data_IF_979731252387
#
_entry.id   IF_979731252387
#
_cell.length_a   1.000
_cell.length_b   1.000
_cell.length_c   1.000
_cell.angle_alpha   90.00
_cell.angle_beta   90.00
_cell.angle_gamma   90.00
#
_symmetry.space_group_name_H-M   'P 1'
#
loop_
_entity.id
_entity.type
_entity.pdbx_description
1 polymer ?
#
# COMPACT_ATOMS: atom_id res chain seq x y z
N UNK A 1 -18.55 5.76 28.40
CA UNK A 1 -16.86 5.51 29.09
C UNK A 1 -16.64 4.25 29.82
N UNK A 2 -16.92 4.00 30.57
CA UNK A 2 -16.80 2.33 31.00
C UNK A 2 -16.04 1.35 30.01
N UNK A 3 -16.94 0.72 28.90
CA UNK A 3 -16.32 -0.01 27.86
C UNK A 3 -15.13 0.55 27.24
N UNK A 4 -15.08 1.71 27.64
CA UNK A 4 -13.68 2.48 26.55
C UNK A 4 -12.30 2.29 27.13
N UNK A 5 -12.57 2.41 29.11
CA UNK A 5 -11.45 2.36 29.84
C UNK A 5 -10.95 0.51 29.27
N UNK A 6 -12.11 -0.42 29.91
CA UNK A 6 -11.73 -1.83 29.57
C UNK A 6 -11.07 -2.43 28.36
N UNK A 7 -11.23 -1.60 27.51
CA UNK A 7 -10.80 -1.86 25.55
C UNK A 7 -9.26 -0.75 25.90
N UNK A 8 -9.01 0.20 26.11
CA UNK A 8 -7.84 0.64 26.52
C UNK A 8 -6.77 -0.43 27.89
N UNK A 9 -7.46 -1.01 28.87
CA UNK A 9 -7.01 -1.68 29.45
C UNK A 9 -6.55 -3.54 28.70
N UNK A 10 -7.55 -4.00 27.99
CA UNK A 10 -6.98 -5.14 26.78
C UNK A 10 -5.75 -4.64 26.01
N UNK A 11 -6.29 -3.45 25.13
CA UNK A 11 -4.84 -3.29 24.42
C UNK A 11 -3.29 -2.93 25.06
N UNK A 12 -3.47 -2.60 26.21
CA UNK A 12 -2.39 -2.38 27.36
C UNK A 12 -1.91 -3.37 27.72
N UNK A 13 -2.65 -4.26 27.75
CA UNK A 13 -2.30 -6.27 28.30
C UNK A 13 -1.69 -6.76 27.34
N UNK A 14 -1.71 -6.56 26.15
CA UNK A 14 -1.11 -6.58 25.47
C UNK A 14 -0.03 -5.91 24.83
N UNK A 15 0.65 -5.00 25.53
CA UNK A 15 1.27 -3.63 24.37
C UNK A 15 2.73 -4.28 24.62
N UNK A 16 3.23 -5.65 25.01
CA UNK A 16 4.95 -6.51 24.68
C UNK A 16 4.56 -7.08 23.36
N UNK A 17 3.04 -8.11 23.08
CA UNK A 17 3.09 -8.69 21.86
C UNK A 17 3.05 -7.79 20.78
N UNK A 18 2.13 -6.61 20.68
CA UNK A 18 2.22 -5.80 19.89
C UNK A 18 3.97 -4.93 20.07
N UNK A 19 4.66 -4.90 20.49
CA UNK A 19 6.02 -4.11 20.03
C UNK A 19 6.72 -5.61 19.81
N UNK A 20 6.47 -6.89 20.12
CA UNK A 20 6.89 -8.15 20.43
C UNK A 20 6.93 -8.16 17.91
N UNK A 21 5.77 -8.49 18.02
CA UNK A 21 5.27 -8.56 16.58
C UNK A 21 6.10 -7.45 15.64
N UNK A 22 5.74 -6.05 15.99
CA UNK A 22 6.29 -4.95 15.38
C UNK A 22 7.76 -5.30 15.17
N UNK A 23 9.03 -5.54 16.26
CA UNK A 23 10.43 -5.48 16.02
C UNK A 23 10.78 -7.37 15.28
N UNK A 24 10.11 -8.38 15.35
CA UNK A 24 10.34 -9.36 14.22
C UNK A 24 10.19 -9.01 12.97
N UNK A 25 8.57 -8.21 12.22
CA UNK A 25 8.44 -7.95 11.47
C UNK A 25 9.70 -6.91 10.76
N UNK A 26 9.51 -5.54 11.77
CA UNK A 26 10.57 -5.44 11.29
C UNK A 26 12.36 -5.75 10.75
N UNK A 27 12.87 -6.78 11.47
CA UNK A 27 13.93 -7.65 11.43
C UNK A 27 13.49 -8.27 10.10
N UNK A 28 12.74 -9.04 10.19
CA UNK A 28 12.60 -9.65 8.78
C UNK A 28 12.85 -8.85 7.66
N UNK A 29 11.84 -8.08 7.38
CA UNK A 29 11.94 -6.64 6.25
C UNK A 29 12.12 -7.55 5.13
N UNK A 30 10.99 -8.35 4.80
CA UNK A 30 10.69 -9.30 3.63
C UNK A 30 9.95 -8.36 2.77
N UNK A 31 10.01 -7.96 1.64
CA UNK A 31 9.86 -7.28 0.39
C UNK A 31 8.63 -7.95 -0.06
N UNK A 32 7.55 -6.79 -0.66
CA UNK A 32 6.56 -7.67 -0.90
C UNK A 32 6.64 -8.88 -2.07
N UNK A 33 5.69 -9.56 -2.19
CA UNK A 33 5.48 -11.09 -2.14
C UNK A 33 5.93 -12.48 -2.03
N UNK A 34 7.38 -11.56 -0.84
CA UNK A 34 7.81 -12.78 0.08
C UNK A 34 8.13 -12.76 1.26
N UNK A 35 7.23 -11.87 2.15
CA UNK A 35 6.83 -12.21 3.17
C UNK A 35 6.05 -12.88 4.15
N UNK A 36 7.52 -14.27 3.68
CA UNK A 36 7.11 -15.37 4.46
C UNK A 36 6.79 -15.82 6.36
N UNK A 37 7.99 -14.98 6.27
CA UNK A 37 8.55 -15.24 8.27
C UNK A 37 7.15 -14.01 8.72
N UNK A 38 7.31 -12.83 7.94
CA UNK A 38 6.56 -11.78 8.64
C UNK A 38 5.38 -12.53 8.81
N UNK A 39 4.16 -12.84 7.55
CA UNK A 39 2.82 -13.51 7.75
C UNK A 39 2.72 -14.43 8.21
N UNK A 40 3.63 -15.03 8.60
CA UNK A 40 3.28 -17.02 9.38
C UNK A 40 3.57 -16.07 11.21
N UNK A 41 4.85 -15.12 11.44
CA UNK A 41 4.37 -14.26 12.83
C UNK A 41 3.23 -13.88 13.21
N UNK A 42 2.78 -13.17 12.27
CA UNK A 42 1.56 -12.74 12.65
C UNK A 42 0.32 -13.73 12.92
N UNK A 43 0.24 -14.38 11.52
CA UNK A 43 -0.87 -15.45 11.90
C UNK A 43 -0.84 -16.30 13.19
N UNK A 44 0.65 -16.46 13.35
CA UNK A 44 0.95 -17.42 14.86
C UNK A 44 0.27 -16.90 15.99
N UNK A 45 0.66 -15.33 16.00
CA UNK A 45 0.37 -14.23 17.21
C UNK A 45 -1.15 -14.27 17.05
N UNK A 46 -1.93 -14.28 16.14
CA UNK A 46 -3.22 -14.22 15.98
C UNK A 46 -4.00 -15.28 16.55
N UNK A 47 -3.21 -16.63 16.20
CA UNK A 47 -3.61 -17.68 16.64
C UNK A 47 -3.32 -18.11 18.12
N UNK A 48 -2.54 -17.70 18.64
CA UNK A 48 -2.15 -17.77 20.26
C UNK A 48 -3.22 -16.69 20.98
N UNK A 49 -4.45 -15.87 20.17
CA UNK A 49 -5.18 -15.02 21.26
C UNK A 49 -6.53 -15.63 20.94
N UNK A 50 -6.56 -16.68 19.96
CA UNK A 50 -7.48 -16.95 19.34
C UNK A 50 -8.39 -16.84 18.71
N UNK A 51 -7.80 -16.17 17.38
CA UNK A 51 -8.43 -16.62 15.81
C UNK A 51 -8.37 -17.44 15.49
N UNK A 52 -9.04 -18.12 14.47
CA UNK A 52 -9.02 -18.78 13.66
C UNK A 52 -8.40 -18.21 12.16
N UNK A 53 -7.50 -19.55 11.75
CA UNK A 53 -6.60 -19.17 9.98
C UNK A 53 -8.03 -19.72 9.44
N UNK A 54 -8.80 -18.99 8.63
CA UNK A 54 -9.85 -19.47 7.62
C UNK A 54 -9.40 -19.58 6.48
N UNK A 55 -8.93 -19.11 5.69
CA UNK A 55 -8.41 -18.60 4.50
C UNK A 55 -6.63 -18.23 4.38
N UNK A 56 -5.83 -19.07 3.10
CA UNK A 56 -4.89 -18.87 3.12
C UNK A 56 -4.48 -19.11 1.01
N UNK A 57 -3.26 -17.89 0.96
CA UNK A 57 -3.17 -17.87 -0.29
C UNK A 57 -4.49 -17.37 -1.66
N UNK A 58 -5.11 -16.29 -0.96
CA UNK A 58 -6.15 -15.60 -1.35
C UNK A 58 -6.22 -15.28 -3.07
N UNK A 59 -6.68 -14.92 -3.82
CA UNK A 59 -6.13 -14.37 -4.81
C UNK A 59 -4.85 -14.68 -5.33
N UNK A 60 -4.23 -15.76 -4.88
CA UNK A 60 -2.63 -16.32 -5.56
C UNK A 60 -1.76 -15.65 -4.74
N UNK A 61 -1.95 -15.04 -3.72
CA UNK A 61 -0.99 -14.49 -2.77
C UNK A 61 -0.86 -15.88 -1.59
N UNK A 62 1.04 -16.28 -2.01
CA UNK A 62 0.63 -17.24 -1.01
C UNK A 62 1.27 -16.81 0.92
N UNK A 63 1.46 -15.53 1.60
CA UNK A 63 1.91 -14.94 2.28
C UNK A 63 0.23 -14.05 2.81
N UNK A 64 -0.89 -13.90 1.97
CA UNK A 64 -1.92 -13.49 2.32
C UNK A 64 -2.90 -14.83 3.41
N UNK A 65 -3.65 -14.36 4.32
CA UNK A 65 -4.80 -14.99 4.82
C UNK A 65 -5.71 -14.05 5.31
N UNK A 66 -7.06 -14.72 6.20
CA UNK A 66 -7.69 -14.44 6.64
C UNK A 66 -7.75 -15.16 7.85
N UNK A 67 -7.96 -14.54 8.98
CA UNK A 67 -8.19 -14.74 10.80
C UNK A 67 -9.15 -14.01 10.91
N UNK A 68 -10.40 -14.94 11.60
CA UNK A 68 -11.83 -14.72 12.38
C UNK A 68 -11.77 -15.19 13.48
N UNK A 69 -12.48 -13.86 14.26
CA UNK A 69 -13.22 -14.18 15.58
C UNK A 69 -14.43 -13.58 15.73
N UNK A 70 -15.15 -14.50 16.74
CA UNK A 70 -16.74 -14.04 16.87
C UNK A 70 -17.42 -15.21 16.24
N UNK A 71 -19.21 -14.35 16.63
CA UNK A 71 -20.03 -15.26 15.30
C UNK A 71 -20.88 -14.21 15.48
N UNK A 72 -21.82 -14.26 14.63
CA UNK A 72 -23.05 -13.47 14.06
C UNK A 72 -22.47 -11.63 14.10
N UNK A 73 -23.88 -10.58 14.14
CA UNK A 73 -23.91 -9.63 14.38
C UNK A 73 -22.80 -9.13 13.40
N UNK A 74 -22.91 -7.52 13.15
CA UNK A 74 -22.48 -6.97 12.46
C UNK A 74 -20.41 -7.40 12.48
N UNK A 75 -20.10 -7.56 11.46
CA UNK A 75 -18.45 -7.80 10.87
C UNK A 75 -17.69 -6.90 10.54
N UNK A 76 -16.46 -6.69 11.30
CA UNK A 76 -15.31 -5.92 11.41
C UNK A 76 -14.46 -5.82 10.53
N UNK A 77 -13.96 -5.76 9.27
CA UNK A 77 -12.71 -6.12 8.60
C UNK A 77 -11.52 -4.97 9.53
N UNK A 78 -10.28 -5.75 9.16
CA UNK A 78 -9.35 -4.94 9.96
C UNK A 78 -8.02 -5.35 8.79
N UNK A 79 -7.50 -4.38 8.00
CA UNK A 79 -6.62 -4.67 7.21
C UNK A 79 -5.18 -4.83 8.20
N UNK A 80 -3.68 -5.92 7.80
CA UNK A 80 -2.51 -6.07 8.44
C UNK A 80 -1.77 -5.90 7.06
N UNK A 81 -1.14 -4.78 7.06
CA UNK A 81 0.14 -4.89 5.82
C UNK A 81 1.74 -5.32 6.55
N UNK A 82 2.45 -6.12 6.18
CA UNK A 82 3.93 -6.45 6.26
C UNK A 82 4.60 -6.69 5.39
N UNK A 83 4.99 -6.28 4.26
CA UNK A 83 5.57 -5.90 3.06
C UNK A 83 6.38 -4.66 3.89
N UNK A 84 8.25 -4.86 3.49
CA UNK A 84 9.48 -3.93 3.48
C UNK A 84 9.51 -3.58 2.09
N UNK A 85 10.22 -2.23 2.49
CA UNK A 85 10.56 -1.70 1.04
C UNK A 85 12.47 -2.33 0.33
N UNK A 86 12.69 -2.52 -0.77
CA UNK A 86 14.07 -2.93 -1.07
C UNK A 86 14.92 -1.78 -1.01
N UNK A 87 16.06 -1.96 -0.22
CA UNK A 87 17.36 -0.88 -0.10
C UNK A 87 17.73 0.19 0.93
N UNK A 88 16.24 -0.12 1.97
CA UNK A 88 15.97 0.69 2.45
C UNK A 88 16.30 0.41 4.31
N UNK A 89 17.20 -0.93 4.62
CA UNK A 89 17.74 -1.46 5.83
C UNK A 89 18.38 -0.10 6.55
N UNK A 90 18.06 -0.20 7.49
CA UNK A 90 19.04 1.21 8.49
C UNK A 90 18.68 0.71 10.16
N UNK A 91 19.67 0.82 10.86
CA UNK A 91 19.81 0.59 12.10
C UNK A 91 18.60 1.65 12.87
N UNK A 92 18.52 1.51 14.24
CA UNK A 92 18.03 2.27 14.92
C UNK A 92 19.12 3.31 15.46
N UNK A 93 19.45 3.98 14.52
CA UNK A 93 20.34 5.20 14.87
C UNK A 93 19.86 6.74 13.75
N UNK A 94 20.22 7.76 14.62
CA UNK A 94 19.73 9.11 13.83
C UNK A 94 21.01 9.46 12.64
N UNK A 95 21.35 8.52 11.97
CA UNK A 95 21.83 8.68 10.43
C UNK A 95 21.82 7.42 9.80
N UNK A 96 22.19 7.33 8.43
CA UNK A 96 22.19 6.74 7.39
C UNK A 96 23.77 5.58 8.03
N UNK A 97 22.87 4.71 7.96
CA UNK A 97 23.72 3.25 8.63
C UNK A 97 23.38 1.91 8.67
N UNK A 98 24.27 0.94 7.98
CA UNK A 98 23.77 -0.55 7.60
C UNK A 98 22.70 -1.24 8.71
N UNK A 99 21.94 -1.78 8.39
CA UNK A 99 21.45 -2.27 9.46
C UNK A 99 21.87 -3.51 10.72
N UNK A 100 21.77 -3.44 11.87
CA UNK A 100 22.79 -4.19 12.54
C UNK A 100 22.22 -5.88 11.97
N UNK A 101 20.99 -6.58 11.57
CA UNK A 101 21.10 -7.72 10.95
C UNK A 101 21.82 -7.93 9.73
N UNK A 102 22.27 -6.79 9.24
CA UNK A 102 22.83 -7.19 8.03
C UNK A 102 21.97 -7.31 6.89
N UNK A 103 20.39 -6.86 6.71
CA UNK A 103 19.49 -6.81 5.82
C UNK A 103 19.48 -5.05 5.04
N UNK A 104 19.88 -5.50 3.87
CA UNK A 104 19.38 -4.29 2.78
C UNK A 104 18.15 -3.60 2.69
N UNK A 105 17.49 -4.25 2.88
CA UNK A 105 15.63 -3.82 3.10
C UNK A 105 15.03 -3.33 4.22
N UNK A 106 13.85 -2.71 4.40
CA UNK A 106 13.99 -2.07 5.72
C UNK A 106 12.19 -1.54 5.42
N UNK A 107 11.32 -1.53 6.67
CA UNK A 107 10.06 -0.73 6.91
C UNK A 107 10.46 0.57 6.48
N UNK A 108 10.38 1.28 5.80
CA UNK A 108 10.53 2.67 5.41
C UNK A 108 9.20 3.57 5.18
N UNK A 109 8.15 2.67 5.05
CA UNK A 109 6.64 2.85 5.22
C UNK A 109 5.91 2.08 6.31
N UNK A 110 6.73 1.81 7.32
CA UNK A 110 6.31 1.40 8.39
C UNK A 110 5.33 0.22 8.88
N UNK A 111 5.20 -0.93 7.63
CA UNK A 111 4.12 -1.98 7.69
C UNK A 111 4.63 -3.05 8.81
N UNK A 112 5.43 -2.61 9.17
CA UNK A 112 5.82 -4.01 10.62
C UNK A 112 4.55 -2.69 12.10
N UNK A 113 4.43 -1.50 11.73
CA UNK A 113 3.62 -0.94 12.89
C UNK A 113 2.24 -1.10 12.67
N UNK A 114 1.99 -0.88 11.25
CA UNK A 114 0.45 -1.46 10.78
C UNK A 114 0.45 -2.79 11.04
N UNK A 115 0.61 -3.87 10.97
CA UNK A 115 0.61 -5.12 11.31
C UNK A 115 0.69 -5.41 12.86
N UNK A 116 1.32 -4.70 14.12
CA UNK A 116 1.15 -4.95 15.11
C UNK A 116 0.01 -4.10 15.77
N UNK A 117 -0.19 -3.01 15.24
CA UNK A 117 -1.55 -2.40 16.08
C UNK A 117 -2.58 -2.97 15.63
N UNK A 118 -2.96 -3.47 14.20
CA UNK A 118 -4.20 -4.15 13.52
C UNK A 118 -4.28 -5.12 14.53
N UNK A 119 -3.32 -5.89 14.67
CA UNK A 119 -3.30 -7.58 15.84
C UNK A 119 -3.66 -6.77 16.79
N UNK A 120 -3.11 -5.65 17.56
CA UNK A 120 -3.72 -5.24 19.44
C UNK A 120 -5.14 -4.75 19.14
N UNK A 121 -5.72 -3.84 18.22
CA UNK A 121 -6.84 -3.85 18.13
C UNK A 121 -8.04 -4.67 18.01
N UNK A 122 -7.47 -5.60 17.11
CA UNK A 122 -8.40 -6.83 17.12
C UNK A 122 -8.31 -7.81 17.78
N UNK A 123 -7.54 -8.14 19.17
CA UNK A 123 -7.32 -8.97 20.21
C UNK A 123 -8.36 -8.31 20.95
N UNK A 124 -7.63 -6.62 21.29
CA UNK A 124 -9.01 -6.44 22.30
C UNK A 124 -10.18 -5.57 22.26
N UNK A 125 -10.87 -5.58 20.78
CA UNK A 125 -12.22 -5.50 20.52
C UNK A 125 -12.49 -6.81 20.33
N UNK A 126 -11.99 -8.10 20.10
CA UNK A 126 -12.24 -9.17 20.91
C UNK A 126 -12.31 -9.88 22.04
N UNK A 127 -11.43 -9.62 22.95
CA UNK A 127 -12.20 -10.24 24.21
C UNK A 127 -13.04 -8.72 24.29
N UNK A 128 -13.53 -7.26 24.36
CA UNK A 128 -14.17 -7.21 24.67
C UNK A 128 -15.94 -7.45 24.52
N UNK A 129 -15.92 -7.99 23.05
CA UNK A 129 -17.10 -8.84 22.34
C UNK A 129 -17.24 -9.98 23.58
N UNK A 130 -16.25 -10.61 23.95
CA UNK A 130 -16.78 -12.16 24.48
C UNK A 130 -16.95 -11.94 25.62
N UNK A 131 -16.17 -10.52 26.40
CA UNK A 131 -16.70 -10.39 28.05
C UNK A 131 -17.43 -9.95 27.93
N UNK A 132 -18.56 -8.89 27.11
CA UNK A 132 -19.62 -8.48 27.09
C UNK A 132 -20.72 -9.23 26.47
N UNK A 133 -20.61 -10.53 25.97
CA UNK A 133 -21.27 -11.64 25.37
C UNK A 133 -22.15 -10.81 24.53
N UNK A 134 -21.63 -10.09 23.51
CA UNK A 134 -22.34 -9.31 22.74
C UNK A 134 -22.59 -10.48 21.06
N UNK A 135 -23.05 -10.16 20.04
CA UNK A 135 -22.86 -11.01 18.84
C UNK A 135 -21.69 -10.09 18.05
N UNK A 136 -20.68 -10.27 17.57
CA UNK A 136 -20.05 -9.65 16.31
C UNK A 136 -18.73 -10.62 16.06
N UNK A 137 -18.42 -10.00 14.63
CA UNK A 137 -17.40 -11.07 13.69
C UNK A 137 -16.22 -10.02 13.76
N UNK A 138 -15.11 -10.33 13.78
CA UNK A 138 -13.68 -9.77 13.11
C UNK A 138 -13.36 -10.48 12.39
N UNK A 139 -12.98 -10.00 11.31
CA UNK A 139 -11.95 -10.47 10.16
C UNK A 139 -10.95 -9.97 10.32
N UNK A 140 -9.73 -10.37 10.23
CA UNK A 140 -8.24 -9.68 10.18
C UNK A 140 -7.51 -10.26 8.76
N UNK A 141 -7.61 -8.99 7.87
CA UNK A 141 -6.78 -9.77 6.60
C UNK A 141 -5.64 -9.40 6.14
N UNK A 142 -4.48 -10.44 6.30
CA UNK A 142 -3.06 -10.25 5.73
C UNK A 142 -2.73 -9.71 4.43
N UNK A 143 -2.13 -9.08 4.28
CA UNK A 143 -2.36 -8.24 2.94
C UNK A 143 -0.88 -7.47 2.70
N UNK A 144 -0.17 -8.87 1.59
CA UNK A 144 1.09 -8.81 1.20
C UNK A 144 1.12 -7.68 0.09
N UNK A 145 2.33 -7.71 -0.11
CA UNK A 145 2.40 -6.38 -1.36
C UNK A 145 1.97 -5.57 -1.38
N UNK A 146 1.55 -4.18 -0.76
CA UNK A 146 1.11 -2.97 -0.52
C UNK A 146 2.26 -1.93 -1.53
N UNK A 147 3.20 -2.04 -1.01
CA UNK A 147 4.29 -1.21 -2.00
C UNK A 147 4.29 -1.74 -3.67
N UNK A 148 3.94 -2.92 -3.61
CA UNK A 148 3.99 -3.44 -5.45
C UNK A 148 2.64 -2.77 -5.68
N UNK A 149 1.32 -2.43 -4.90
CA UNK A 149 0.62 -2.11 -5.12
C UNK A 149 -0.60 -2.96 -5.92
N UNK A 150 -0.27 -4.21 -5.41
CA UNK A 150 -1.01 -5.75 -6.14
C UNK A 150 -1.30 -6.77 -5.04
N UNK A 151 -1.62 -6.38 -3.92
CA UNK A 151 -2.11 -7.06 -2.60
C UNK A 151 -3.94 -7.72 -2.76
N UNK A 152 -4.04 -6.18 -1.94
CA UNK A 152 -5.60 -6.18 -2.03
C UNK A 152 -6.72 -5.78 -2.91
N UNK A 153 -6.18 -5.99 -4.25
CA UNK A 153 -7.02 -5.88 -5.22
C UNK A 153 -7.10 -6.91 -5.49
N UNK A 154 -5.98 -8.17 -5.91
CA UNK A 154 -6.18 -9.40 -5.68
C UNK A 154 -7.05 -10.17 -5.00
N UNK A 155 -6.84 -10.16 -3.83
CA UNK A 155 -7.51 -10.66 -2.10
C UNK A 155 -9.69 -9.77 -2.89
N UNK A 156 -9.30 -8.98 -3.22
CA UNK A 156 -10.46 -8.09 -3.72
C UNK A 156 -11.27 -8.64 -4.81
N UNK A 157 -10.45 -9.42 -5.66
CA UNK A 157 -10.94 -10.01 -6.76
C UNK A 157 -11.43 -11.08 -6.60
N UNK A 158 -10.53 -12.02 -5.81
CA UNK A 158 -11.07 -13.38 -4.98
C UNK A 158 -12.11 -13.59 -4.09
N UNK A 159 -12.86 -12.30 -3.90
CA UNK A 159 -14.01 -12.26 -2.93
C UNK A 159 -13.67 -12.01 -1.50
N UNK A 160 -12.72 -12.24 -1.41
CA UNK A 160 -11.87 -11.51 0.22
C UNK A 160 -12.73 -11.27 1.52
N UNK A 161 -13.33 -9.81 0.49
CA UNK A 161 -13.83 -8.81 1.41
C UNK A 161 -15.47 -9.23 1.68
N UNK A 162 -16.11 -10.00 1.29
CA UNK A 162 -17.12 -10.48 1.12
C UNK A 162 -17.99 -10.79 2.57
N UNK A 163 -19.16 -9.97 2.62
CA UNK A 163 -19.53 -10.37 3.86
C UNK A 163 -19.33 -9.43 5.81
N UNK A 164 -18.43 -8.41 5.18
CA UNK A 164 -17.50 -7.22 5.88
C UNK A 164 -18.51 -6.23 5.61
N UNK A 165 -18.57 -5.45 7.35
CA UNK A 165 -20.04 -4.47 7.05
C UNK A 165 -19.34 -3.04 7.10
N UNK A 166 -17.96 -3.24 7.62
CA UNK A 166 -17.23 -2.10 7.46
C UNK A 166 -15.63 -2.41 7.67
N UNK A 167 -14.51 -1.65 7.13
CA UNK A 167 -13.30 -1.88 7.27
C UNK A 167 -12.28 -1.03 7.85
N UNK A 168 -11.17 -1.33 8.95
CA UNK A 168 -10.57 -0.27 9.57
C UNK A 168 -8.80 -0.59 8.74
N UNK A 169 -8.41 0.64 8.55
CA UNK A 169 -7.15 0.27 8.70
C UNK A 169 -5.98 1.14 8.96
N UNK A 170 -4.72 1.55 9.00
CA UNK A 170 -3.71 2.40 9.82
C UNK A 170 -2.81 2.75 8.94
N UNK A 171 -2.19 3.79 8.80
CA UNK A 171 -0.81 3.97 8.67
C UNK A 171 -0.31 5.16 9.39
N UNK A 172 1.21 4.93 9.58
CA UNK A 172 2.37 5.72 10.06
C UNK A 172 2.73 6.69 9.12
N UNK A 173 2.89 7.96 9.49
CA UNK A 173 3.45 9.22 8.78
C UNK A 173 3.79 9.88 9.71
N UNK A 174 4.28 10.96 9.01
CA UNK A 174 4.77 12.69 9.93
C UNK A 174 4.22 13.37 10.71
N UNK A 175 2.79 12.81 10.18
CA UNK A 175 1.38 13.99 11.21
C UNK A 175 0.54 12.62 11.66
N UNK A 176 -0.31 13.43 13.00
CA UNK A 176 -1.67 12.65 13.32
C UNK A 176 -2.78 12.95 12.42
N UNK A 177 -3.85 12.00 11.93
CA UNK A 177 -4.69 12.73 11.24
C UNK A 177 -6.11 11.44 10.73
N UNK A 178 -6.66 11.20 9.89
CA UNK A 178 -7.38 10.22 9.29
C UNK A 178 -6.97 10.64 7.83
N UNK A 179 -7.20 9.21 7.21
CA UNK A 179 -7.50 8.42 6.05
C UNK A 179 -8.54 8.91 4.81
N UNK A 180 -9.34 10.44 5.44
CA UNK A 180 -10.68 11.06 4.93
C UNK A 180 -9.85 11.47 3.50
N UNK A 181 -9.46 11.10 2.67
CA UNK A 181 -8.99 11.89 1.40
C UNK A 181 -9.51 11.10 0.08
N UNK A 182 -9.42 11.58 -0.83
CA UNK A 182 -9.03 10.73 -2.95
C UNK A 182 -7.25 10.27 -3.52
N UNK A 183 -7.03 9.25 -2.63
CA UNK A 183 -5.93 8.79 -3.41
C UNK A 183 -6.15 9.01 -4.87
N UNK A 184 -5.24 8.40 -5.74
CA UNK A 184 -4.82 8.11 -7.12
C UNK A 184 -5.30 6.81 -7.86
N UNK A 185 -5.89 6.86 -8.57
CA UNK A 185 -5.89 5.27 -9.23
C UNK A 185 -4.50 5.13 -10.14
N UNK A 186 -4.54 3.90 -10.45
CA UNK A 186 -3.35 3.44 -11.26
C UNK A 186 -3.14 2.49 -11.52
N UNK A 187 -2.30 1.86 -13.19
CA UNK A 187 -2.37 0.79 -13.68
C UNK A 187 -1.12 1.06 -13.99
N UNK A 188 -0.34 0.05 -14.37
CA UNK A 188 1.09 -0.66 -14.64
C UNK A 188 1.04 -1.95 -16.23
N UNK A 189 1.71 -1.30 -17.37
CA UNK A 189 1.07 -2.56 -18.35
C UNK A 189 2.89 -2.03 -19.20
N UNK A 190 2.95 -3.79 -19.03
CA UNK A 190 4.63 -3.67 -19.98
C UNK A 190 3.74 -3.77 -21.55
N UNK A 191 4.55 -3.06 -22.45
CA UNK A 191 3.69 -2.99 -23.61
C UNK A 191 4.90 -3.72 -24.48
N UNK A 192 5.55 -4.75 -25.38
CA UNK A 192 6.24 -5.61 -26.01
C UNK A 192 5.86 -5.20 -27.60
N UNK A 193 6.98 -4.94 -28.16
CA UNK A 193 6.65 -5.47 -29.55
C UNK A 193 7.65 -6.52 -30.13
N UNK A 194 7.14 -7.15 -31.18
CA UNK A 194 7.89 -8.07 -31.63
C UNK A 194 7.94 -8.26 -33.40
N UNK A 195 9.03 -7.98 -34.14
CA UNK A 195 9.30 -8.09 -35.27
C UNK A 195 10.51 -8.54 -36.13
N UNK A 196 11.34 -8.10 -36.55
CA UNK A 196 12.00 -9.31 -37.80
C UNK A 196 13.40 -8.80 -37.81
N UNK A 197 14.47 -9.67 -36.96
CA UNK A 197 15.73 -8.94 -37.49
C UNK A 197 16.54 -8.96 -38.84
N UNK A 198 17.06 -8.01 -38.91
CA UNK A 198 18.15 -8.20 -40.35
C UNK A 198 18.93 -7.36 -40.48
N UNK A 199 20.72 -7.43 -40.83
CA UNK A 199 21.73 -6.67 -41.06
C UNK A 199 21.02 -5.19 -41.58
N UNK A 200 21.50 -4.27 -40.64
CA UNK A 200 20.89 -2.82 -40.70
C UNK A 200 21.93 -2.42 -42.19
N UNK A 201 22.95 -2.77 -41.95
CA UNK A 201 23.59 -1.74 -43.31
C UNK A 201 23.67 -3.13 -44.59
N UNK A 202 23.33 -3.96 -44.38
CA UNK A 202 23.20 -5.12 -45.79
C UNK A 202 21.90 -5.21 -46.17
N UNK A 203 20.55 -5.58 -45.59
CA UNK A 203 19.31 -5.84 -45.93
C UNK A 203 18.64 -5.20 -45.14
N UNK A 204 18.22 -4.04 -44.58
CA UNK A 204 17.67 -3.28 -43.54
C UNK A 204 16.42 -3.99 -43.69
N UNK A 205 15.65 -3.88 -45.42
CA UNK A 205 14.34 -3.59 -45.68
C UNK A 205 13.42 -5.49 -45.91
N UNK A 206 14.63 -6.23 -45.37
CA UNK A 206 14.34 -7.96 -44.84
C UNK A 206 13.72 -7.43 -43.46
N UNK A 207 14.28 -6.73 -42.64
CA UNK A 207 13.82 -6.08 -40.93
C UNK A 207 12.62 -5.40 -40.56
N UNK A 208 12.19 -5.90 -39.43
CA UNK A 208 10.63 -5.27 -39.26
C UNK A 208 11.28 -4.34 -37.72
N UNK A 209 11.35 -3.21 -37.75
CA UNK A 209 11.64 -3.02 -36.34
C UNK A 209 11.26 -2.76 -35.06
N UNK A 210 11.24 -3.36 -34.49
CA UNK A 210 10.11 -3.51 -32.78
C UNK A 210 10.80 -1.91 -32.13
N UNK A 211 11.67 -1.30 -32.31
CA UNK A 211 12.43 -0.42 -31.96
C UNK A 211 11.92 0.66 -32.19
N UNK A 212 11.24 0.66 -33.79
CA UNK A 212 10.72 2.21 -34.15
C UNK A 212 8.99 2.12 -33.69
N UNK A 213 8.82 0.71 -33.74
CA UNK A 213 7.03 0.87 -33.28
C UNK A 213 6.97 1.17 -31.35
N UNK A 214 7.75 0.82 -30.84
CA UNK A 214 8.29 1.65 -29.35
C UNK A 214 8.33 3.44 -29.36
N UNK A 215 9.38 3.77 -30.34
CA UNK A 215 9.64 5.27 -30.99
C UNK A 215 8.35 6.04 -31.24
N UNK A 216 7.36 5.77 -32.07
CA UNK A 216 6.36 5.47 -32.31
C UNK A 216 4.81 6.32 -30.96
N UNK A 217 4.98 4.56 -30.63
CA UNK A 217 4.21 4.60 -29.23
C UNK A 217 4.54 5.54 -28.48
N UNK A 218 6.12 5.94 -27.79
CA UNK A 218 6.89 6.97 -26.56
C UNK A 218 5.93 8.74 -27.99
N UNK A 219 6.78 8.90 -28.63
CA UNK A 219 5.50 10.01 -29.36
C UNK A 219 4.50 10.51 -29.33
N UNK A 220 3.56 9.11 -29.66
CA UNK A 220 2.39 9.47 -29.35
C UNK A 220 1.47 9.53 -28.05
N UNK A 221 2.36 8.84 -26.96
CA UNK A 221 2.08 8.65 -25.40
C UNK A 221 2.64 10.46 -24.81
N UNK A 222 3.57 10.87 -25.37
CA UNK A 222 4.00 12.36 -24.92
C UNK A 222 3.09 13.41 -25.65
N UNK A 223 2.16 13.01 -26.70
CA UNK A 223 1.49 14.04 -27.08
C UNK A 223 0.14 13.75 -26.68
N UNK A 224 -0.34 12.58 -26.40
CA UNK A 224 -1.09 12.35 -25.50
C UNK A 224 -1.56 12.84 -23.79
N UNK A 225 -0.25 13.24 -22.97
CA UNK A 225 -0.25 13.60 -21.91
C UNK A 225 -0.76 15.01 -22.14
N UNK A 226 -1.12 16.36 -23.26
CA UNK A 226 -1.63 17.36 -23.44
C UNK A 226 -3.14 17.40 -23.06
N UNK A 227 -3.92 15.97 -23.47
CA UNK A 227 -5.19 15.74 -23.42
C UNK A 227 -5.38 15.35 -21.70
N UNK A 228 -4.55 15.13 -21.29
CA UNK A 228 -4.63 14.38 -19.42
C UNK A 228 -5.11 15.56 -18.19
N UNK A 229 -5.95 15.01 -17.77
CA UNK A 229 -6.44 15.59 -16.44
C UNK A 229 -4.93 16.58 -15.86
N UNK A 230 -4.91 17.47 -15.22
CA UNK A 230 -4.13 18.18 -14.71
C UNK A 230 -3.37 17.21 -13.27
N UNK A 231 -4.39 16.34 -12.68
CA UNK A 231 -3.89 15.54 -11.71
C UNK A 231 -3.35 14.61 -12.12
N UNK A 232 -3.42 13.69 -13.63
CA UNK A 232 -3.12 12.67 -13.76
C UNK A 232 -1.81 12.74 -14.30
N UNK A 233 -0.81 11.66 -13.97
CA UNK A 233 0.55 10.99 -14.13
C UNK A 233 0.51 10.32 -15.02
N UNK A 234 1.68 10.20 -16.04
CA UNK A 234 2.38 8.88 -17.16
C UNK A 234 3.93 9.12 -16.98
N UNK A 235 4.04 7.87 -16.31
CA UNK A 235 6.06 7.61 -16.71
C UNK A 235 5.93 6.52 -17.39
N UNK A 236 7.07 6.39 -18.03
CA UNK A 236 7.80 5.49 -18.80
C UNK A 236 8.89 5.04 -18.67
N UNK A 237 9.63 3.49 -18.76
CA UNK A 237 11.13 3.52 -18.61
C UNK A 237 11.82 2.48 -19.93
N UNK A 238 11.91 2.72 -20.71
CA UNK A 238 12.32 1.11 -21.63
C UNK A 238 13.17 0.43 -20.96
N UNK A 239 12.59 -0.97 -21.13
CA UNK A 239 13.23 -2.01 -20.08
C UNK A 239 14.32 -2.82 -21.41
N UNK A 240 13.67 -3.11 -23.19
CA UNK A 240 14.66 -3.49 -23.57
C UNK A 240 14.58 -2.10 -25.53
N UNK A 241 15.26 -2.20 -26.22
CA UNK A 241 15.42 -1.51 -27.29
C UNK A 241 16.73 -2.04 -28.74
N UNK A 242 16.74 -3.40 -28.01
CA UNK A 242 17.77 -4.02 -29.12
C UNK A 242 19.30 -4.52 -28.91
N UNK A 243 19.98 -5.00 -29.24
CA UNK A 243 20.92 -5.31 -28.53
C UNK A 243 22.68 -4.86 -29.20
N UNK A 244 22.67 -4.52 -30.44
CA UNK A 244 23.53 -3.76 -31.32
C UNK A 244 23.20 -3.09 -32.73
N UNK A 245 24.09 -2.09 -32.83
CA UNK A 245 23.77 -0.93 -33.42
C UNK A 245 23.53 -1.26 -35.16
N UNK A 246 24.31 -2.70 -35.22
CA UNK A 246 23.98 -3.00 -36.94
C UNK A 246 23.26 -4.22 -36.73
N UNK A 247 22.26 -4.28 -36.01
CA UNK A 247 21.02 -5.53 -36.31
C UNK A 247 19.99 -4.75 -35.97
N UNK A 248 19.12 -4.84 -36.97
CA UNK A 248 17.08 -4.40 -36.94
C UNK A 248 16.78 -4.86 -35.66
N UNK A 249 16.64 -4.17 -34.39
CA UNK A 249 15.50 -4.72 -33.12
C UNK A 249 14.61 -5.52 -34.03
N UNK A 250 14.54 -6.70 -33.38
CA UNK A 250 13.21 -7.77 -33.51
C UNK A 250 11.98 -7.91 -32.22
N UNK A 251 13.00 -7.07 -31.33
CA UNK A 251 12.03 -7.21 -29.95
C UNK A 251 12.80 -5.47 -28.91
N UNK A 252 11.50 -4.71 -28.93
CA UNK A 252 11.69 -3.96 -27.40
C UNK A 252 10.56 -3.90 -26.58
N UNK A 253 11.02 -3.44 -25.70
CA UNK A 253 10.04 -3.49 -24.33
C UNK A 253 9.63 -2.14 -23.95
N UNK A 254 8.25 -2.08 -23.13
CA UNK A 254 8.60 -0.32 -21.99
C UNK A 254 7.66 -1.28 -21.00
N UNK A 255 7.88 -0.89 -19.77
CA UNK A 255 7.43 -0.42 -18.62
C UNK A 255 6.23 1.15 -19.10
N UNK A 256 5.12 0.87 -18.75
CA UNK A 256 4.61 2.45 -18.24
C UNK A 256 3.50 2.49 -17.20
N UNK A 257 3.52 3.45 -16.55
CA UNK A 257 2.31 3.42 -15.15
C UNK A 257 1.88 4.72 -15.74
N UNK A 258 0.73 4.73 -15.69
CA UNK A 258 -0.70 5.60 -15.64
C UNK A 258 -1.59 5.45 -14.19
N UNK A 259 -1.19 6.90 -13.61
CA UNK A 259 -1.68 7.24 -12.62
C UNK A 259 -3.21 8.27 -12.46
N UNK A 260 -4.14 8.44 -12.32
CA UNK A 260 -5.14 9.29 -12.58
C UNK A 260 -6.30 9.03 -11.68
N UNK A 261 -7.25 11.10 -11.37
CA UNK A 261 -7.61 11.01 -10.59
C UNK A 261 -9.18 9.50 -9.90
N UNK A 262 -9.01 8.91 -10.78
CA UNK A 262 -10.63 7.90 -10.29
C UNK A 262 -10.10 6.53 -11.79
N UNK A 263 -10.64 4.98 -10.93
CA UNK A 263 -10.54 4.05 -11.60
C UNK A 263 -11.07 4.51 -13.26
N UNK A 264 -12.29 5.09 -13.59
CA UNK A 264 -12.85 5.32 -14.43
C UNK A 264 -12.02 6.15 -15.54
N UNK A 265 -11.04 7.59 -15.08
CA UNK A 265 -9.77 7.85 -16.04
C UNK A 265 -9.03 7.28 -15.82
N UNK A 266 -8.36 5.90 -15.11
CA UNK A 266 -7.66 4.88 -15.46
C UNK A 266 -7.76 4.26 -16.52
N UNK A 267 -9.08 3.53 -16.73
CA UNK A 267 -9.34 2.23 -17.58
C UNK A 267 -9.73 3.33 -19.18
N UNK A 268 -10.16 4.62 -19.15
CA UNK A 268 -10.13 5.42 -20.48
C UNK A 268 -8.83 5.25 -20.91
N UNK A 269 -7.54 5.67 -20.30
CA UNK A 269 -6.43 6.10 -20.43
C UNK A 269 -5.93 4.66 -21.12
N UNK A 270 -5.69 3.83 -20.31
CA UNK A 270 -5.69 2.10 -20.77
C UNK A 270 -6.22 1.87 -22.09
N UNK A 271 -7.30 1.98 -22.28
CA UNK A 271 -7.82 1.63 -24.00
C UNK A 271 -6.95 2.18 -24.85
N UNK A 272 -7.02 4.19 -24.33
CA UNK A 272 -6.18 4.35 -25.20
C UNK A 272 -5.04 4.33 -25.63
N UNK A 273 -4.17 3.80 -24.56
CA UNK A 273 -2.54 3.49 -24.62
C UNK A 273 -2.33 2.09 -25.44
N UNK A 274 -3.45 1.18 -25.49
CA UNK A 274 -3.82 0.25 -26.39
C UNK A 274 -4.00 0.28 -27.36
N UNK A 275 -4.42 1.37 -27.70
CA UNK A 275 -4.90 1.97 -29.28
C UNK A 275 -3.67 2.46 -30.13
N UNK A 276 -2.80 3.23 -29.15
CA UNK A 276 -1.83 3.66 -29.72
C UNK A 276 -0.35 2.63 -29.78
N UNK A 277 -0.30 1.66 -28.74
CA UNK A 277 0.42 0.77 -29.20
C UNK A 277 0.28 -0.39 -30.48
N UNK A 278 -1.26 -0.88 -30.28
CA UNK A 278 -1.68 -1.27 -31.86
C UNK A 278 -1.30 -0.52 -33.19
N UNK A 279 -1.72 1.13 -32.59
CA UNK A 279 -1.02 2.12 -34.10
C UNK A 279 0.00 2.19 -34.43
N UNK A 280 1.41 1.95 -33.31
CA UNK A 280 2.80 1.57 -33.52
C UNK A 280 3.09 0.18 -34.30
N UNK A 281 2.35 -0.72 -33.45
CA UNK A 281 2.72 -2.31 -34.41
C UNK A 281 2.24 -2.00 -35.90
N UNK A 282 1.09 -1.15 -36.50
CA UNK A 282 0.79 -1.15 -37.52
C UNK A 282 1.73 -0.41 -38.32
N UNK A 283 1.96 0.80 -38.06
CA UNK A 283 2.83 1.53 -38.36
C UNK A 283 4.21 0.92 -39.01
N UNK A 284 5.03 -0.02 -37.91
CA UNK A 284 6.06 -0.48 -38.18
C UNK A 284 6.24 -2.31 -38.61
N UNK A 285 4.83 -2.44 -39.16
CA UNK A 285 4.77 -3.99 -39.46
C UNK A 285 4.82 -4.96 -38.47
N UNK A 286 4.98 -4.49 -37.54
CA UNK A 286 5.34 -5.71 -36.39
C UNK A 286 4.01 -6.01 -35.26
N UNK A 287 3.97 -6.81 -34.39
CA UNK A 287 3.28 -7.52 -33.34
C UNK A 287 3.81 -7.23 -32.14
N UNK A 288 2.62 -6.14 -31.67
CA UNK A 288 2.49 -5.89 -29.98
C UNK A 288 1.78 -6.87 -29.23
N UNK A 289 2.15 -6.86 -27.74
CA UNK A 289 2.18 -7.83 -27.03
C UNK A 289 2.09 -6.99 -25.71
N UNK A 290 0.79 -6.88 -24.87
CA UNK A 290 0.32 -5.86 -23.61
C UNK A 290 0.30 -6.84 -22.49
N UNK A 291 0.91 -6.77 -21.24
CA UNK A 291 0.99 -7.56 -20.28
C UNK A 291 0.16 -6.70 -19.15
N UNK A 292 -0.82 -6.33 -18.29
CA UNK A 292 -1.26 -5.83 -17.31
C UNK A 292 -0.24 -6.14 -16.25
N UNK A 293 0.32 -5.44 -15.62
CA UNK A 293 1.13 -5.97 -14.43
C UNK A 293 -0.07 -5.69 -12.99
N UNK A 294 -0.94 -5.00 -12.96
CA UNK A 294 -1.81 -4.64 -12.00
C UNK A 294 -2.42 -2.94 -12.20
N UNK A 295 -3.51 -3.05 -11.10
CA UNK A 295 -4.18 -1.73 -11.23
C UNK A 295 -5.09 -1.51 -9.65
N UNK A 296 -4.63 -0.38 -9.26
CA UNK A 296 -5.33 -0.17 -8.39
C UNK A 296 -6.70 1.17 -8.30
N UNK A 297 -7.78 1.09 -7.52
CA UNK A 297 -8.31 1.60 -7.33
C UNK A 297 -8.09 3.54 -6.69
N UNK A 298 -8.56 4.52 -6.73
CA UNK A 298 -8.74 5.91 -5.58
C UNK A 298 -9.50 5.18 -4.51
N UNK A 299 -9.07 5.45 -3.80
CA UNK A 299 -9.86 5.65 -1.97
C UNK A 299 -11.59 6.87 -2.28
N UNK A 300 -12.03 5.53 -1.93
CA UNK A 300 -13.49 6.47 -1.77
C UNK A 300 -13.58 6.52 0.13
N UNK A 301 -13.87 8.03 -0.25
CA UNK A 301 -14.12 8.52 1.39
C UNK A 301 -15.22 8.32 1.69
N UNK A 302 -15.29 8.53 3.46
CA UNK A 302 -16.49 8.28 4.30
C UNK A 302 -16.53 9.31 5.38
N UNK A 303 -16.99 10.42 5.00
CA UNK A 303 -16.66 11.54 6.19
C UNK A 303 -17.77 10.88 7.84
N UNK A 304 -18.76 9.84 7.67
CA UNK A 304 -19.22 9.65 9.07
C UNK A 304 -18.31 8.75 9.50
N UNK A 305 -17.61 7.58 9.17
CA UNK A 305 -16.97 6.85 9.71
C UNK A 305 -15.50 7.38 10.25
N UNK A 306 -15.01 9.14 9.34
CA UNK A 306 -14.05 9.71 9.20
C UNK A 306 -14.32 10.51 10.78
N UNK A 307 -15.22 11.26 10.81
CA UNK A 307 -15.56 11.62 12.38
C UNK A 307 -15.60 10.85 12.97
N UNK A 308 -16.16 9.61 12.90
CA UNK A 308 -16.43 8.57 14.20
C UNK A 308 -14.44 8.39 14.81
N UNK A 309 -13.68 7.85 13.80
CA UNK A 309 -12.15 8.08 13.96
C UNK A 309 -11.62 9.04 14.24
N UNK A 310 -12.19 10.59 13.83
CA UNK A 310 -11.12 11.58 14.15
C UNK A 310 -11.23 11.83 15.83
N UNK A 311 -12.68 11.51 16.28
CA UNK A 311 -13.12 11.62 17.82
C UNK A 311 -12.38 10.75 18.75
N UNK A 312 -11.68 9.36 18.14
CA UNK A 312 -11.00 8.50 18.57
C UNK A 312 -9.07 8.94 18.64
N UNK A 313 -8.84 9.23 17.81
CA UNK A 313 -7.65 10.22 17.31
C UNK A 313 -7.32 11.41 18.42
N UNK A 314 -8.33 12.10 18.57
CA UNK A 314 -8.19 13.38 19.79
C UNK A 314 -8.30 12.89 21.06
N UNK A 315 -8.71 11.86 21.35
CA UNK A 315 -8.76 10.97 22.45
C UNK A 315 -7.53 10.40 22.89
N UNK A 316 -6.28 9.96 21.96
CA UNK A 316 -5.31 9.07 22.34
C UNK A 316 -4.00 9.98 21.53
N UNK A 317 -3.71 10.97 20.76
CA UNK A 317 -3.07 11.54 19.65
C UNK A 317 -3.59 13.01 20.71
N UNK A 318 -2.27 14.16 20.72
CA UNK A 318 -0.76 13.52 20.12
C UNK A 318 0.06 12.43 20.87
N UNK A 319 0.59 11.90 20.82
CA UNK A 319 1.85 10.67 21.60
C UNK A 319 2.73 12.16 22.38
N UNK A 320 2.64 11.66 23.34
CA UNK A 320 3.67 12.54 24.80
C UNK A 320 5.31 12.26 24.43
N UNK A 321 6.07 12.76 23.66
CA UNK A 321 7.00 12.27 22.92
C UNK A 321 8.43 12.84 23.90
N UNK A 322 9.24 11.85 24.54
CA UNK A 322 10.19 12.37 25.44
C UNK A 322 11.58 13.02 24.32
N UNK A 323 12.01 13.91 25.54
CA UNK A 323 13.42 15.01 24.90
C UNK A 323 14.24 13.93 24.35
N UNK A 324 14.58 12.93 24.38
CA UNK A 324 15.68 11.88 23.98
C UNK A 324 14.99 11.58 22.23
N UNK A 325 13.31 11.37 22.11
CA UNK A 325 12.61 11.25 20.87
C UNK A 325 12.92 12.08 19.99
N UNK A 326 12.34 13.60 20.84
CA UNK A 326 12.80 14.79 19.65
C UNK A 326 13.78 14.91 19.31
N UNK A 327 14.87 14.88 20.14
CA UNK A 327 16.30 14.97 20.01
C UNK A 327 16.42 13.79 18.78
N UNK A 328 16.16 12.27 18.86
CA UNK A 328 16.64 12.02 17.77
C UNK A 328 16.01 11.72 16.37
N UNK A 329 14.68 12.46 16.25
CA UNK A 329 13.78 13.19 15.33
C UNK A 329 14.56 14.21 14.80
N UNK A 330 15.31 15.52 15.51
CA UNK A 330 15.73 16.25 14.75
C UNK A 330 16.93 15.99 14.55
N UNK A 331 17.84 15.48 14.75
CA UNK A 331 19.21 14.81 14.21
C UNK A 331 18.92 13.82 13.04
N UNK A 332 17.92 12.95 12.68
CA UNK A 332 17.59 12.87 11.77
C UNK A 332 17.32 13.65 10.39
N UNK A 333 16.37 15.10 11.32
CA UNK A 333 16.01 15.95 10.44
C UNK A 333 17.07 16.69 9.84
N UNK A 334 18.25 17.44 10.54
CA UNK A 334 19.41 17.61 10.56
C UNK A 334 20.36 16.95 9.22
N UNK A 335 20.96 16.20 9.49
CA UNK A 335 21.07 15.12 8.60
C UNK A 335 20.71 14.83 7.52
N UNK A 336 19.52 15.17 6.98
CA UNK A 336 18.75 15.20 5.81
C UNK A 336 18.54 16.72 5.44
N UNK A 337 19.35 17.69 6.21
CA UNK A 337 18.95 19.41 5.38
C UNK A 337 17.40 19.58 5.85
N UNK A 338 16.81 19.17 6.87
CA UNK A 338 15.44 19.40 6.79
C UNK A 338 15.40 20.67 7.96
N UNK A 339 13.57 21.07 8.07
CA UNK A 339 13.68 21.95 9.15
C UNK A 339 14.15 20.62 10.69
N UNK A 340 14.33 21.28 11.68
CA UNK A 340 14.42 20.76 13.23
C UNK A 340 13.24 20.56 14.21
N UNK A 341 12.25 20.35 13.32
CA UNK A 341 10.76 20.76 14.18
C UNK A 341 10.53 19.61 15.29
N UNK A 342 10.95 18.16 14.66
CA UNK A 342 11.06 16.89 15.25
C UNK A 342 9.66 16.31 15.14
N UNK A 343 9.26 15.23 16.26
CA UNK A 343 7.72 14.38 15.59
C UNK A 343 6.46 15.42 16.11
N UNK A 344 5.87 15.30 15.48
CA UNK A 344 4.30 15.56 15.30
C UNK A 344 3.77 15.62 16.60
N UNK A 345 3.44 16.92 17.10
CA UNK A 345 2.54 17.20 18.82
C UNK A 345 1.10 17.93 18.74
N UNK A 346 0.47 17.57 17.35
CA UNK A 346 -0.89 18.06 17.01
C UNK A 346 -1.14 17.07 16.45
N UNK A 347 -3.02 17.02 16.59
CA UNK A 347 -3.82 16.52 15.49
C UNK A 347 -4.41 17.16 14.49
N UNK A 348 -4.04 16.85 13.24
CA UNK A 348 -4.54 17.84 12.28
C UNK A 348 -5.60 17.32 11.45
N UNK A 349 -6.92 18.16 11.69
CA UNK A 349 -8.07 17.54 10.65
C UNK A 349 -7.76 17.54 8.89
N UNK A 350 -8.48 16.18 8.75
CA UNK A 350 -8.04 16.07 7.14
C UNK A 350 -9.28 16.88 6.77
N UNK A 351 -9.41 18.00 5.65
CA UNK A 351 -10.82 18.46 5.34
C UNK A 351 -11.32 17.34 4.08
N UNK A 352 -12.71 17.38 4.70
CA UNK A 352 -13.44 16.54 3.15
C UNK A 352 -13.01 17.01 1.81
N UNK A 353 -13.17 15.83 1.41
CA UNK A 353 -12.17 16.34 -0.09
C UNK A 353 -10.98 16.53 -0.82
N UNK A 354 -10.33 16.23 0.01
CA UNK A 354 -8.79 16.78 -0.43
C UNK A 354 -8.42 15.24 -1.08
N UNK A 355 -7.56 15.88 -2.38
CA UNK A 355 -6.99 14.95 -3.25
C UNK A 355 -5.47 15.28 -2.77
N UNK A 356 -4.62 13.71 -2.56
CA UNK A 356 -3.42 13.37 -2.82
C UNK A 356 -2.79 12.80 -3.65
N UNK A 357 -1.50 12.75 -3.91
CA UNK A 357 -0.79 12.03 -5.33
C UNK A 357 -0.35 10.91 -4.83
N UNK A 358 -1.09 10.44 -3.87
CA UNK A 358 -0.50 8.90 -3.36
C UNK A 358 -1.30 7.98 -3.94
N UNK A 359 -1.21 6.69 -3.87
CA UNK A 359 -1.94 5.47 -4.28
C UNK A 359 -1.81 4.27 -2.83
N UNK A 360 -3.05 4.07 -3.04
CA UNK A 360 -2.76 2.62 -2.15
C UNK A 360 -3.80 1.67 -2.37
N UNK A 361 -3.49 0.22 -2.10
CA UNK A 361 -4.30 -0.67 -2.98
C UNK A 361 -5.87 -1.20 -1.78
N UNK A 362 -5.62 -0.38 -1.12
CA UNK A 362 -6.68 -0.22 -0.08
C UNK A 362 -7.89 0.55 -0.68
N UNK A 363 -7.75 1.99 -1.79
CA UNK A 363 -8.52 2.11 -2.46
C UNK A 363 -9.54 0.94 -3.10
N UNK A 364 -8.97 -0.31 -3.53
CA UNK A 364 -9.97 -1.62 -3.99
C UNK A 364 -10.91 -1.67 -2.93
N UNK A 365 -10.51 -1.61 -1.80
CA UNK A 365 -11.30 -2.16 -0.91
C UNK A 365 -12.21 -1.49 -0.21
N UNK A 366 -11.98 0.37 -0.61
CA UNK A 366 -12.58 1.20 0.02
C UNK A 366 -13.90 1.27 -1.04
N UNK A 367 -13.87 0.48 -2.14
CA UNK A 367 -14.79 0.31 -3.18
C UNK A 367 -15.82 -0.99 -2.89
N UNK A 368 -15.39 -1.62 -2.21
CA UNK A 368 -16.26 -2.70 -1.56
C UNK A 368 -16.51 -2.53 -0.41
N UNK A 369 -16.34 -1.93 0.47
CA UNK A 369 -16.57 -1.87 2.05
C UNK A 369 -16.63 -0.27 2.22
N UNK A 370 -17.25 0.18 3.24
CA UNK A 370 -17.01 1.66 3.97
C UNK A 370 -16.02 1.01 4.62
N UNK A 371 -14.56 1.92 4.61
CA UNK A 371 -13.45 1.90 4.69
C UNK A 371 -12.51 3.04 5.27
N UNK A 372 -11.74 3.35 6.07
CA UNK A 372 -11.20 4.31 6.91
C UNK A 372 -9.67 4.27 7.95
N UNK A 373 -8.85 4.53 7.71
CA UNK A 373 -7.78 4.69 8.07
C UNK A 373 -7.49 5.64 9.37
N UNK A 374 -6.34 5.30 10.24
CA UNK A 374 -5.72 5.53 11.20
C UNK A 374 -4.46 6.46 10.44
N UNK A 375 -4.40 7.82 10.53
CA UNK A 375 -2.61 7.66 9.95
C UNK A 375 -2.10 8.49 11.28
N UNK A 376 -0.78 8.19 11.66
CA UNK A 376 -0.42 8.71 13.51
C UNK A 376 0.92 8.77 12.68
N UNK A 377 1.71 9.71 13.90
CA UNK A 377 3.26 10.24 13.28
C UNK A 377 4.15 9.04 14.01
N UNK A 378 5.17 8.38 13.48
CA UNK A 378 5.79 7.22 13.65
C UNK A 378 7.17 7.78 12.97
N UNK A 379 7.34 9.10 12.50
CA UNK A 379 8.76 9.49 12.16
C UNK A 379 8.47 10.91 11.81
N UNK A 380 10.06 11.66 11.76
CA UNK A 380 10.28 13.58 12.19
C UNK A 380 8.89 14.18 11.07
N UNK A 381 8.54 14.79 11.37
CA UNK A 381 7.91 15.78 10.35
C UNK A 381 8.85 16.15 9.34
N UNK A 382 8.59 16.84 8.14
CA UNK A 382 9.27 17.11 6.75
C UNK A 382 10.39 16.40 6.17
N UNK A 383 10.14 14.53 6.66
CA UNK A 383 10.51 13.70 6.24
C UNK A 383 9.62 13.16 5.25
N UNK A 384 9.74 12.97 4.49
CA UNK A 384 8.69 11.78 2.95
C UNK A 384 9.06 10.47 3.74
N UNK A 385 7.62 9.63 3.12
CA UNK A 385 8.07 8.31 2.90
C UNK A 385 8.87 7.84 2.38
N UNK A 386 9.25 6.31 2.66
CA UNK A 386 10.49 5.45 1.71
C UNK A 386 11.76 6.31 1.91
N UNK A 387 12.14 6.37 3.46
CA UNK A 387 13.46 7.31 3.79
C UNK A 387 13.88 6.41 4.94
N UNK A 388 15.56 6.05 5.27
CA UNK A 388 16.19 5.42 6.18
C UNK A 388 16.09 5.96 7.66
N UNK A 389 15.46 7.46 7.49
CA UNK A 389 15.23 7.63 8.54
C UNK A 389 13.23 7.04 9.43
N UNK A 390 12.72 6.94 8.57
CA UNK A 390 11.75 6.26 8.96
C UNK A 390 11.78 4.91 9.09
N UNK A 391 12.93 4.16 8.63
CA UNK A 391 12.94 2.78 9.15
C UNK A 391 13.75 2.62 10.25
N UNK A 392 14.91 3.77 10.90
CA UNK A 392 15.16 4.19 12.01
C UNK A 392 14.59 4.17 13.30
N UNK A 393 13.41 4.95 12.75
CA UNK A 393 12.29 5.70 14.04
C UNK A 393 11.38 3.91 14.24
N UNK A 394 10.69 3.53 13.49
CA UNK A 394 10.11 1.82 13.23
C UNK A 394 10.49 0.79 14.09
N UNK A 395 11.78 0.89 14.11
CA UNK A 395 12.47 0.01 14.91
C UNK A 395 13.17 -0.10 16.43
N UNK A 396 12.89 1.21 17.15
CA UNK A 396 12.63 1.85 18.04
C UNK A 396 11.69 2.45 19.26
N UNK A 397 11.91 3.10 20.26
CA UNK A 397 10.36 3.21 21.04
C UNK A 397 9.83 4.59 20.52
N UNK A 398 10.12 4.92 19.40
CA UNK A 398 9.04 6.02 18.64
C UNK A 398 8.27 5.32 17.72
N UNK A 399 8.59 3.96 17.08
CA UNK A 399 7.13 2.97 16.95
C UNK A 399 6.46 2.30 17.83
N UNK A 400 7.21 1.74 18.77
CA UNK A 400 6.55 1.28 19.84
C UNK A 400 5.54 2.35 20.68
N UNK A 401 5.74 3.55 20.61
CA UNK A 401 4.42 4.09 21.30
C UNK A 401 3.48 4.29 20.02
N UNK A 402 4.00 5.07 18.94
CA UNK A 402 3.04 4.74 17.78
C UNK A 402 2.27 4.09 17.40
N UNK A 403 2.88 2.24 17.25
CA UNK A 403 2.14 1.31 17.04
C UNK A 403 0.91 0.85 18.38
N UNK A 404 1.57 1.49 19.67
CA UNK A 404 0.67 1.74 20.87
C UNK A 404 -0.63 2.28 20.68
N UNK A 405 -0.58 3.35 20.36
CA UNK A 405 -1.52 4.35 20.63
C UNK A 405 -2.67 3.99 19.02
N UNK A 406 -1.93 3.69 18.02
CA UNK A 406 -3.02 3.40 16.91
C UNK A 406 -3.67 2.07 17.19
N UNK A 407 -3.43 1.40 17.76
CA UNK A 407 -3.99 0.21 18.05
C UNK A 407 -5.28 0.53 18.91
N UNK A 408 -4.99 1.38 20.43
CA UNK A 408 -6.46 1.97 21.01
C UNK A 408 -7.07 3.17 19.66
N UNK A 409 -6.94 3.77 18.75
CA UNK A 409 -7.79 4.49 18.10
C UNK A 409 -8.46 3.34 17.24
N UNK A 410 -7.81 1.94 16.61
CA UNK A 410 -8.55 1.46 15.81
C UNK A 410 -9.36 0.43 16.60
N UNK A 411 -8.83 -0.29 18.44
CA UNK A 411 -10.11 -0.88 18.50
C UNK A 411 -11.09 0.37 19.18
N UNK A 412 -10.96 1.49 19.78
CA UNK A 412 -12.17 2.60 19.62
C UNK A 412 -13.21 2.88 19.04
N UNK A 413 -12.61 2.70 17.85
CA UNK A 413 -13.37 3.27 16.23
C UNK A 413 -14.31 2.02 16.26
N UNK A 414 -13.37 0.71 16.11
CA UNK A 414 -14.24 -0.66 16.14
C UNK A 414 -15.12 -0.95 16.61
N UNK A 415 -15.09 -1.08 18.16
CA UNK A 415 -15.74 -1.17 19.00
C UNK A 415 -17.08 -0.04 19.14
N UNK A 416 -16.72 1.46 18.79
CA UNK A 416 -18.19 1.79 18.37
C UNK A 416 -19.04 1.69 17.31
N UNK A 417 -18.49 1.35 16.50
CA UNK A 417 -19.06 0.83 14.96
C UNK A 417 -19.79 -0.42 15.51
N UNK A 418 -19.11 -1.96 16.07
CA UNK A 418 -20.05 -2.63 16.88
C UNK A 418 -20.94 -2.99 17.66
N UNK A 419 -20.72 -1.92 18.31
CA UNK A 419 -21.41 -1.49 19.50
C UNK A 419 -23.23 -0.57 19.35
N UNK A 420 -23.10 0.14 18.05
CA UNK A 420 -23.85 1.33 17.78
C UNK A 420 -24.57 1.04 16.37
N UNK A 421 -25.76 0.04 16.44
CA UNK A 421 -26.09 0.11 15.03
C UNK A 421 -26.45 1.20 14.47
N UNK A 422 -26.94 2.55 14.70
CA UNK A 422 -27.34 3.65 13.94
C UNK A 422 -26.13 4.37 13.46
N UNK A 423 -24.86 4.52 14.38
CA UNK A 423 -23.72 4.54 13.43
C UNK A 423 -23.38 4.02 12.48
N UNK A 424 -23.33 2.25 11.80
CA UNK A 424 -22.99 1.58 11.36
C UNK A 424 -23.70 1.78 10.08
N UNK A 425 -24.85 1.58 10.52
CA UNK A 425 -26.67 2.27 9.19
C UNK A 425 -26.13 3.63 8.30
N UNK A 426 -25.70 4.29 9.33
CA UNK A 426 -25.30 5.89 8.86
C UNK A 426 -23.74 5.71 7.87
N UNK A 427 -22.53 4.93 8.45
CA UNK A 427 -21.73 5.02 7.38
C UNK A 427 -21.51 4.05 6.23
N UNK A 428 -22.77 2.89 6.24
CA UNK A 428 -23.19 2.01 4.66
C UNK A 428 -24.14 3.10 4.00
N UNK A 429 -24.80 3.91 4.91
CA UNK A 429 -25.94 4.74 3.72
C UNK A 429 -24.82 6.02 3.52
N UNK A 430 -24.10 6.67 3.77
CA UNK A 430 -22.96 7.24 3.44
C UNK A 430 -22.09 6.36 1.82
N UNK A 431 -21.40 5.50 2.25
CA UNK A 431 -21.05 4.32 1.13
C UNK A 431 -21.96 4.50 0.00
N UNK A 432 -22.94 3.50 -0.01
CA UNK A 432 -24.23 4.03 -1.14
C UNK A 432 -24.52 5.29 -1.76
N UNK A 433 -23.75 6.41 -1.32
CA UNK A 433 -24.58 7.53 -1.91
C UNK A 433 -23.26 8.00 -2.03
N UNK A 434 -21.87 7.66 -2.41
CA UNK A 434 -20.09 7.55 -2.76
C UNK A 434 -20.49 6.56 -4.42
N UNK A 435 -20.33 5.65 -4.06
CA UNK A 435 -20.87 4.67 -4.89
C UNK A 435 -21.86 5.27 -6.43
N UNK A 436 -22.82 5.82 -5.99
CA UNK A 436 -23.81 6.13 -6.75
C UNK A 436 -23.90 5.66 -7.80
N UNK A 437 -24.12 4.05 -7.57
CA UNK A 437 -24.38 3.59 -8.64
C UNK A 437 -23.66 2.64 -9.06
N UNK A 438 -22.17 2.91 -9.01
CA UNK A 438 -21.28 2.72 -9.46
C UNK A 438 -20.72 1.23 -8.86
N UNK A 439 -20.22 0.04 -9.37
CA UNK A 439 -20.01 -0.95 -8.89
C UNK A 439 -18.38 -1.65 -8.97
N UNK A 440 -17.84 -1.95 -8.10
CA UNK A 440 -16.25 -2.19 -8.30
C UNK A 440 -16.55 -3.52 -9.52
N UNK A 441 -15.23 -3.14 -10.39
CA UNK A 441 -14.85 -4.25 -11.25
C UNK A 441 -13.07 -3.74 -11.48
N UNK A 442 -12.16 -4.78 -10.91
CA UNK A 442 -11.09 -5.46 -10.97
C UNK A 442 -10.59 -4.46 -12.21
N UNK A 443 -9.16 -3.85 -12.14
CA UNK A 443 -8.11 -3.33 -13.15
C UNK A 443 -7.48 -4.29 -13.35
N UNK A 444 -7.60 -5.46 -13.04
CA UNK A 444 -6.46 -6.47 -13.46
C UNK A 444 -7.62 -7.66 -14.70
N UNK A 445 -6.16 -8.32 -15.19
CA UNK A 445 -7.00 -8.86 -16.04
C UNK A 445 -7.41 -10.39 -15.75
N UNK A 446 -6.95 -10.77 -14.60
CA UNK A 446 -7.24 -12.20 -13.83
C UNK A 446 -7.42 -12.20 -12.50
N UNK A 447 -8.37 -13.09 -11.87
CA UNK A 447 -8.21 -12.57 -10.16
C UNK A 447 -7.30 -13.96 -9.72
N UNK A 448 -6.76 -14.99 -10.57
CA UNK A 448 -5.66 -15.92 -10.40
C UNK A 448 -4.53 -15.76 -11.04
N UNK A 449 -3.11 -15.28 -10.13
CA UNK A 449 -1.57 -15.17 -10.04
C UNK A 449 -1.34 -14.04 -10.47
N UNK A 450 -1.05 -12.80 -9.52
CA UNK A 450 -0.66 -11.99 -9.51
C UNK A 450 0.87 -12.00 -9.65
N UNK A 451 2.16 -12.94 -8.96
CA UNK A 451 3.13 -13.09 -9.10
C UNK A 451 3.37 -14.25 -10.12
N UNK A 452 2.68 -14.86 -11.01
CA UNK A 452 2.73 -16.12 -11.65
C UNK A 452 2.87 -15.64 -13.42
N UNK A 453 2.71 -14.93 -13.79
CA UNK A 453 2.96 -13.99 -15.11
C UNK A 453 4.54 -13.43 -15.47
N UNK A 454 4.72 -13.40 -14.34
CA UNK A 454 6.21 -13.00 -14.32
C UNK A 454 7.43 -13.96 -14.05
N UNK A 455 8.02 -14.49 -14.83
CA UNK A 455 8.99 -15.57 -14.57
C UNK A 455 10.20 -14.59 -13.35
N UNK A 456 10.88 -15.66 -12.81
CA UNK A 456 11.87 -14.97 -11.78
C UNK A 456 12.71 -13.69 -12.18
N UNK A 457 12.97 -13.94 -13.52
CA UNK A 457 14.07 -13.15 -14.44
C UNK A 457 13.40 -11.95 -14.49
N UNK A 458 12.07 -11.81 -14.92
CA UNK A 458 11.16 -10.95 -14.94
C UNK A 458 10.92 -9.80 -13.89
N UNK A 459 10.24 -10.53 -12.78
CA UNK A 459 10.20 -10.31 -11.40
C UNK A 459 11.52 -9.13 -10.99
N UNK A 460 12.69 -10.18 -10.99
CA UNK A 460 14.25 -9.37 -10.57
C UNK A 460 14.18 -8.39 -11.68
N UNK A 461 13.96 -8.30 -12.84
CA UNK A 461 13.70 -6.93 -13.42
C UNK A 461 13.14 -6.08 -13.25
N UNK A 462 11.74 -6.54 -12.63
CA UNK A 462 10.95 -5.62 -11.96
C UNK A 462 11.34 -4.80 -10.81
N UNK A 463 12.20 -5.51 -10.28
CA UNK A 463 12.56 -5.29 -8.82
C UNK A 463 13.66 -4.16 -9.05
N UNK A 464 15.09 -4.85 -10.06
CA UNK A 464 15.76 -4.35 -10.31
C UNK A 464 14.97 -2.87 -10.74
N UNK A 465 14.13 -2.52 -11.67
CA UNK A 465 13.81 -1.10 -12.31
C UNK A 465 13.48 -0.59 -11.46
N UNK A 466 12.63 -0.90 -10.02
CA UNK A 466 12.53 0.34 -8.88
C UNK A 466 14.16 0.52 -8.24
N UNK A 467 14.39 -0.45 -8.02
CA UNK A 467 16.27 0.02 -7.49
C UNK A 467 17.11 1.00 -8.09
N UNK A 468 17.27 0.57 -9.51
CA UNK A 468 17.96 1.28 -10.45
C UNK A 468 17.04 2.66 -10.36
N UNK A 469 15.83 2.97 -10.23
CA UNK A 469 15.82 4.56 -10.12
C UNK A 469 16.08 4.61 -8.82
N UNK A 470 15.80 4.51 -7.54
CA UNK A 470 16.36 4.25 -6.70
C UNK A 470 17.96 4.80 -6.59
N UNK A 471 18.65 4.24 -7.16
CA UNK A 471 19.61 4.63 -7.31
C UNK A 471 20.30 5.48 -8.27
N UNK A 472 19.73 5.46 -9.93
CA UNK A 472 20.19 6.65 -10.75
C UNK A 472 19.66 7.39 -10.52
N UNK A 473 18.69 7.80 -9.68
CA UNK A 473 18.29 9.51 -8.99
C UNK A 473 18.91 10.21 -8.35
N UNK A 474 20.22 9.78 -8.01
CA UNK A 474 20.85 9.92 -6.68
C UNK A 474 20.08 10.74 -5.35
N UNK A 475 19.06 9.91 -5.24
CA UNK A 475 18.16 9.91 -3.83
C UNK A 475 19.12 10.13 -2.76
N UNK A 476 20.38 9.27 -3.12
CA UNK A 476 21.21 9.34 -2.18
C UNK A 476 22.36 10.05 -1.69
N UNK A 477 22.16 11.21 -2.79
CA UNK A 477 23.06 12.64 -2.33
C UNK A 477 22.39 13.72 -2.48
N UNK A 478 21.19 14.06 -3.01
CA UNK A 478 20.33 15.67 -2.35
C UNK A 478 18.83 15.72 -2.65
N UNK A 479 18.76 15.13 -1.30
CA UNK A 479 17.11 15.86 -0.78
C UNK A 479 16.99 15.17 0.44
#
# INVERSE_FOLDING_TARGET
MANYLRLEQEVDSVADLIWDVASHVWEYAEVGYKEYKSSAYVCEALESQGFSISDRGIGGLETSWIATSGMGGPCLGILVEFDALPGLGNDTVPRQAAAASGHPDGHGCGHNLIASSSLGAAIAIKNQIEALRIPGTIKVFGCPAEEMLNGKNYMASAGAFSGVDVCLHNHPAMVNTVWNFHSTASIDLWIEWHGTAAHAGVAPWEGRSALHAMEIFLVAVNMMREQMLPQARLHYQILDGGTAVNVIPDHAKVLIRYRGPSADDVMKHKVWLLDIARGAALCTQTREVVTNLGGIYDCLPNDVLAECMTRHMNRYFPIQWSDEEQAFARSIQKEMGKPEDGLATTVNPVPSGVEVGGSSDVGDVSWLIPTMGAVYSAWPLHIPPHQWGCTACHGMSIGRKATHQAAKVMAATGWELLSNPALLEAVKAEFTRQLNGRTYQSLNDSPSNPGGRLDDAERHQYDCCIHAAIEHFGIKEHI
#
